data_IF_256296441228
#
_entry.id   IF_256296441228
#
_cell.length_a   1.000
_cell.length_b   1.000
_cell.length_c   1.000
_cell.angle_alpha   90.00
_cell.angle_beta   90.00
_cell.angle_gamma   90.00
#
_symmetry.space_group_name_H-M   'P 1'
#
loop_
_entity.id
_entity.type
_entity.pdbx_description
1 polymer ?
#
# COMPACT_ATOMS: atom_id res chain seq x y z
N UNK A 1 8.52 9.83 19.40
CA UNK A 1 9.81 10.98 19.78
C UNK A 1 10.92 10.45 19.88
N UNK A 2 12.08 10.81 19.27
CA UNK A 2 13.17 9.99 20.37
C UNK A 2 13.63 10.34 21.85
N UNK A 3 12.87 11.04 22.51
CA UNK A 3 12.42 11.18 23.78
C UNK A 3 11.73 10.99 24.34
N UNK A 4 11.10 10.03 23.59
CA UNK A 4 9.79 9.11 24.20
C UNK A 4 9.78 8.85 26.29
N UNK A 5 9.13 9.48 27.34
CA UNK A 5 10.13 9.17 28.72
C UNK A 5 9.48 8.05 29.08
N UNK A 6 8.35 7.33 28.59
CA UNK A 6 7.91 6.21 29.15
C UNK A 6 8.59 4.94 27.48
N UNK A 7 9.65 5.13 27.33
CA UNK A 7 10.77 4.06 27.13
C UNK A 7 11.48 3.61 28.06
N UNK A 8 11.79 2.56 28.11
CA UNK A 8 12.88 1.99 29.21
C UNK A 8 14.49 2.81 28.26
N UNK A 9 15.09 2.80 29.04
CA UNK A 9 16.70 3.35 28.88
C UNK A 9 17.77 2.51 28.07
N UNK A 10 17.21 1.20 27.85
CA UNK A 10 17.87 -0.07 27.15
C UNK A 10 17.24 -0.26 25.79
N UNK A 11 15.93 0.37 25.90
CA UNK A 11 15.11 0.44 24.40
C UNK A 11 15.63 0.10 22.88
N UNK A 12 16.10 -0.39 22.38
CA UNK A 12 16.68 -0.59 20.91
C UNK A 12 15.77 -0.21 19.85
N UNK A 13 16.38 1.31 19.55
CA UNK A 13 15.17 2.08 18.90
C UNK A 13 15.54 1.83 17.27
N UNK A 14 15.00 1.69 16.44
CA UNK A 14 14.59 1.49 14.83
C UNK A 14 13.87 2.05 14.04
N UNK A 15 13.41 1.58 12.77
CA UNK A 15 12.83 2.12 11.69
C UNK A 15 13.15 3.57 10.83
N UNK A 16 12.00 4.00 10.21
CA UNK A 16 12.32 5.45 9.83
C UNK A 16 12.48 6.81 10.45
N UNK A 17 11.79 6.41 12.02
CA UNK A 17 11.72 7.58 12.91
C UNK A 17 13.31 8.01 13.54
N UNK A 18 13.79 6.70 13.59
CA UNK A 18 14.92 6.92 14.73
C UNK A 18 16.33 6.43 13.98
N UNK A 19 16.52 5.75 12.83
CA UNK A 19 17.48 4.95 12.03
C UNK A 19 17.26 3.40 11.70
N UNK A 20 17.69 3.32 9.72
CA UNK A 20 17.41 2.27 9.44
C UNK A 20 18.08 1.07 9.67
N UNK A 21 19.44 1.36 10.65
CA UNK A 21 20.36 -0.19 11.07
C UNK A 21 19.87 -0.61 11.96
N UNK A 22 19.03 -0.49 12.68
CA UNK A 22 18.45 -1.60 13.80
C UNK A 22 17.08 -2.41 12.91
N UNK A 23 17.30 -3.74 12.77
CA UNK A 23 16.79 -4.79 12.89
C UNK A 23 16.38 -5.53 13.67
N UNK A 24 14.68 -6.09 13.98
CA UNK A 24 14.61 -6.66 14.80
C UNK A 24 15.98 -8.43 14.44
N UNK A 25 16.17 -8.74 16.41
CA UNK A 25 16.20 -9.79 16.04
C UNK A 25 15.33 -11.39 15.42
N UNK A 26 16.14 -12.26 14.27
CA UNK A 26 15.38 -13.01 14.00
C UNK A 26 14.26 -13.88 14.99
N UNK A 27 14.76 -14.01 16.38
CA UNK A 27 13.80 -14.42 17.40
C UNK A 27 12.72 -13.70 17.80
N UNK A 28 12.55 -12.22 17.31
CA UNK A 28 11.70 -12.07 17.37
C UNK A 28 10.76 -11.34 16.39
N UNK A 29 11.56 -11.08 15.56
CA UNK A 29 10.69 -11.01 13.97
C UNK A 29 10.06 -12.07 13.54
N UNK A 30 10.36 -13.53 13.76
CA UNK A 30 9.20 -14.54 13.73
C UNK A 30 8.30 -14.72 14.64
N UNK A 31 7.88 -14.17 15.35
CA UNK A 31 7.18 -14.60 16.51
C UNK A 31 5.72 -14.00 16.06
N UNK A 32 5.18 -15.43 16.65
CA UNK A 32 3.30 -14.69 16.76
C UNK A 32 3.00 -13.20 17.14
N UNK A 33 2.76 -12.29 16.20
CA UNK A 33 1.87 -11.18 16.63
C UNK A 33 0.99 -11.30 17.95
N UNK A 34 1.24 -10.19 19.00
CA UNK A 34 -0.16 -10.32 20.39
C UNK A 34 -1.24 -9.61 19.45
N UNK A 35 -1.81 -10.23 19.13
CA UNK A 35 -3.38 -9.81 18.67
C UNK A 35 -3.84 -8.89 19.14
N UNK A 36 -4.27 -9.13 20.89
CA UNK A 36 -4.81 -9.10 21.85
C UNK A 36 -4.69 -7.86 22.09
N UNK A 37 -3.43 -7.62 21.97
CA UNK A 37 -2.39 -6.02 22.76
C UNK A 37 -3.29 -5.24 21.54
N UNK A 38 -3.35 -5.30 20.52
CA UNK A 38 -3.86 -4.24 19.55
C UNK A 38 -5.41 -4.20 19.27
N UNK A 39 -5.90 -5.39 19.68
CA UNK A 39 -7.09 -5.26 19.56
C UNK A 39 -8.02 -5.86 18.17
N UNK A 40 -7.16 -6.16 17.34
CA UNK A 40 -7.53 -6.61 15.82
C UNK A 40 -7.38 -8.27 15.62
N UNK A 41 -8.46 -7.93 14.95
CA UNK A 41 -9.69 -8.91 14.53
C UNK A 41 -9.33 -10.17 12.75
N UNK A 42 -7.48 -9.75 12.54
CA UNK A 42 -6.72 -9.91 11.71
C UNK A 42 -5.90 -10.09 11.25
N UNK A 43 -4.98 -11.05 10.99
CA UNK A 43 -3.66 -11.22 10.29
C UNK A 43 -3.25 -10.29 10.28
N UNK A 44 -1.65 -9.62 10.39
CA UNK A 44 -0.69 -8.48 10.26
C UNK A 44 0.33 -9.50 9.73
N UNK A 45 1.21 -9.13 8.24
CA UNK A 45 2.20 -9.97 8.22
C UNK A 45 3.08 -9.06 7.11
N UNK A 46 4.10 -10.08 6.87
CA UNK A 46 4.69 -10.13 5.57
C UNK A 46 4.95 -11.45 4.82
N UNK A 47 4.94 -11.78 3.55
CA UNK A 47 4.96 -12.70 3.08
C UNK A 47 6.35 -12.60 2.25
N UNK A 48 6.84 -11.24 1.92
CA UNK A 48 8.32 -10.59 1.58
C UNK A 48 8.58 -9.56 1.64
N UNK A 49 9.97 -9.75 1.90
CA UNK A 49 10.64 -8.06 2.35
C UNK A 49 11.29 -7.87 0.81
N UNK A 50 11.45 -6.17 1.31
CA UNK A 50 12.34 -5.64 0.11
C UNK A 50 11.53 -5.74 -1.33
N UNK A 51 12.03 -5.01 -2.08
CA UNK A 51 11.80 -4.81 -3.56
C UNK A 51 12.54 -4.55 -4.49
N UNK A 52 12.50 -5.14 -6.00
CA UNK A 52 13.54 -4.92 -6.86
C UNK A 52 13.53 -4.13 -7.78
N UNK A 53 12.38 -2.92 -7.64
CA UNK A 53 11.73 -2.03 -7.97
C UNK A 53 12.76 -0.72 -7.37
N UNK A 54 13.62 0.07 -8.27
CA UNK A 54 14.50 1.07 -7.98
C UNK A 54 13.50 2.46 -8.21
N UNK A 55 12.24 2.69 -7.92
CA UNK A 55 11.35 3.96 -8.23
C UNK A 55 11.98 5.14 -7.32
N UNK A 56 12.37 6.23 -8.03
CA UNK A 56 13.46 7.27 -7.57
C UNK A 56 12.70 8.09 -6.16
N UNK A 57 11.29 8.16 -5.83
CA UNK A 57 10.81 8.30 -4.82
C UNK A 57 10.57 7.39 -3.73
N UNK A 58 11.21 6.32 -3.63
CA UNK A 58 11.00 5.05 -2.86
C UNK A 58 11.90 4.50 -1.72
N UNK A 59 11.58 4.62 -0.48
CA UNK A 59 12.37 4.47 0.34
C UNK A 59 12.86 2.73 0.74
N UNK A 60 12.25 1.63 -0.11
CA UNK A 60 11.87 0.70 0.48
C UNK A 60 13.40 -0.15 -0.20
N UNK A 61 14.10 0.19 -0.89
CA UNK A 61 15.16 -0.51 -1.71
C UNK A 61 16.65 -0.24 -0.68
N UNK A 62 16.36 1.49 0.06
CA UNK A 62 16.98 1.14 1.04
C UNK A 62 17.09 1.08 2.25
N UNK A 63 15.64 0.66 2.75
CA UNK A 63 15.30 0.15 4.30
C UNK A 63 15.39 -1.04 4.04
N UNK A 64 14.67 -1.47 3.07
CA UNK A 64 14.35 -3.61 3.14
C UNK A 64 15.69 -4.00 2.45
N UNK A 65 16.29 -3.47 1.02
CA UNK A 65 17.13 -4.02 0.10
C UNK A 65 16.08 -4.93 -0.93
N UNK A 66 16.53 -5.70 -1.64
CA UNK A 66 16.46 -6.52 -2.55
C UNK A 66 15.25 -7.21 -2.11
N UNK A 67 14.32 -7.81 -3.05
CA UNK A 67 12.64 -8.44 -2.92
C UNK A 67 13.57 -9.66 -2.33
N UNK A 68 13.05 -10.60 -1.29
CA UNK A 68 13.42 -11.85 -0.63
C UNK A 68 12.15 -12.73 0.01
N UNK A 69 12.43 -13.87 0.60
CA UNK A 69 11.60 -14.31 0.83
C UNK A 69 11.46 -14.20 2.39
N UNK A 70 10.66 -14.17 3.08
CA UNK A 70 10.31 -13.92 4.77
C UNK A 70 10.01 -14.65 5.39
N UNK A 71 8.34 -14.87 5.63
CA UNK A 71 7.49 -15.38 6.51
C UNK A 71 6.30 -16.34 5.27
N UNK A 72 5.73 -17.38 6.22
CA UNK A 72 4.83 -18.06 6.11
C UNK A 72 3.67 -17.53 6.45
N UNK A 73 2.50 -17.27 5.55
CA UNK A 73 1.28 -16.73 5.73
C UNK A 73 0.75 -17.48 7.52
N UNK A 74 1.43 -19.06 8.00
CA UNK A 74 0.72 -19.57 9.50
C UNK A 74 1.73 -19.08 10.40
N UNK A 75 2.83 -18.09 9.97
CA UNK A 75 3.54 -17.73 11.55
C UNK A 75 3.05 -16.47 12.13
N UNK A 76 2.25 -15.73 10.93
CA UNK A 76 1.20 -14.87 12.01
C UNK A 76 0.12 -14.92 11.34
N UNK A 77 -0.44 -15.86 11.32
CA UNK A 77 -1.79 -16.20 11.53
C UNK A 77 -2.70 -15.72 12.40
N UNK A 78 -3.78 -15.14 12.42
CA UNK A 78 -4.65 -14.91 13.48
C UNK A 78 -5.34 -15.80 14.22
N UNK A 79 -5.24 -15.92 15.67
CA UNK A 79 -5.77 -17.73 15.76
C UNK A 79 -7.40 -17.77 15.61
N UNK A 80 -8.07 -16.89 15.76
CA UNK A 80 -9.23 -16.66 15.34
C UNK A 80 -9.98 -16.13 13.95
N UNK A 81 -8.93 -15.61 13.54
CA UNK A 81 -9.59 -15.32 12.33
C UNK A 81 -8.86 -15.79 10.24
N UNK A 82 -9.47 -16.06 9.72
CA UNK A 82 -9.13 -16.03 8.36
C UNK A 82 -9.02 -14.67 7.51
N UNK A 83 -8.91 -13.86 7.72
CA UNK A 83 -8.45 -12.47 7.25
C UNK A 83 -7.39 -11.77 7.53
N UNK A 84 -6.38 -11.36 6.36
CA UNK A 84 -4.76 -11.60 6.49
C UNK A 84 -5.03 -9.84 5.56
N UNK A 85 -3.98 -8.63 6.44
CA UNK A 85 -3.88 -7.84 5.85
C UNK A 85 -2.03 -8.15 5.30
N UNK A 86 -1.88 -8.20 4.13
CA UNK A 86 -0.23 -8.09 4.03
C UNK A 86 0.12 -6.68 3.69
N UNK A 87 1.47 -6.53 4.31
CA UNK A 87 2.07 -5.20 4.13
C UNK A 87 3.12 -5.14 3.39
N UNK A 88 3.05 -6.22 2.49
CA UNK A 88 4.34 -6.56 1.60
C UNK A 88 4.48 -5.13 0.47
N UNK A 89 5.80 -4.98 0.10
CA UNK A 89 5.98 -3.81 -0.82
C UNK A 89 6.21 -4.49 -2.38
N UNK A 90 6.29 -5.97 -2.43
CA UNK A 90 5.92 -5.87 -3.98
C UNK A 90 6.02 -8.01 -3.91
N UNK A 91 5.33 -8.65 -2.98
CA UNK A 91 4.82 -10.09 -2.85
C UNK A 91 4.74 -11.20 -4.36
N UNK A 92 4.12 -10.23 -5.67
CA UNK A 92 4.02 -10.81 -6.87
C UNK A 92 5.52 -11.31 -7.87
N UNK A 93 6.57 -10.05 -7.18
CA UNK A 93 7.79 -10.65 -7.65
C UNK A 93 8.61 -11.56 -7.15
N UNK A 94 8.47 -12.53 -6.10
CA UNK A 94 8.98 -13.44 -5.52
C UNK A 94 8.35 -14.56 -5.63
N UNK A 95 8.94 -15.82 -5.81
CA UNK A 95 8.46 -17.08 -5.90
C UNK A 95 7.54 -17.39 -4.54
N UNK A 96 8.04 -17.00 -3.54
CA UNK A 96 8.10 -17.85 -1.99
C UNK A 96 6.79 -16.53 -2.12
N UNK A 97 6.24 -15.65 -2.44
CA UNK A 97 5.24 -14.53 -2.44
C UNK A 97 3.96 -15.17 -3.04
N UNK A 98 3.93 -15.86 -4.43
CA UNK A 98 3.62 -16.22 -5.36
C UNK A 98 2.60 -17.93 -4.69
N UNK A 99 3.87 -18.56 -4.15
CA UNK A 99 3.09 -19.72 -3.66
C UNK A 99 2.85 -19.58 -2.42
N UNK A 100 2.82 -18.83 -1.52
CA UNK A 100 1.82 -17.97 -0.29
C UNK A 100 0.75 -17.90 -0.53
N UNK A 101 0.42 -17.18 -1.96
CA UNK A 101 -1.20 -16.55 -2.40
C UNK A 101 -2.01 -17.40 -2.75
N UNK A 102 -0.84 -18.93 -3.57
CA UNK A 102 -1.83 -20.18 -3.93
C UNK A 102 -2.21 -20.79 -2.88
N UNK A 103 -1.24 -21.35 -2.07
CA UNK A 103 -1.55 -21.68 -0.53
C UNK A 103 -3.05 -21.45 0.32
N UNK A 104 -3.05 -19.97 -0.11
CA UNK A 104 -4.07 -19.23 0.65
C UNK A 104 -5.44 -18.76 -0.46
N UNK A 105 -4.96 -19.02 -1.87
CA UNK A 105 -6.34 -19.20 -2.46
C UNK A 105 -6.98 -20.96 -2.63
N UNK A 106 -5.85 -21.77 -1.87
CA UNK A 106 -6.96 -23.02 -1.51
C UNK A 106 -7.41 -22.78 -0.17
N UNK A 107 -8.16 -21.90 0.01
CA UNK A 107 -8.17 -22.04 1.78
C UNK A 107 -9.66 -21.30 1.67
N UNK A 108 -10.43 -20.72 2.98
CA UNK A 108 -11.48 -19.91 3.27
C UNK A 108 -10.83 -18.70 3.42
N UNK A 109 -10.00 -18.32 3.62
CA UNK A 109 -8.58 -16.81 3.69
C UNK A 109 -9.11 -15.68 2.79
N UNK A 110 -9.38 -14.59 3.36
CA UNK A 110 -9.89 -13.16 2.86
C UNK A 110 -8.79 -12.91 3.18
N UNK A 111 -7.83 -12.11 2.04
CA UNK A 111 -6.85 -11.26 1.64
C UNK A 111 -6.97 -10.16 1.22
N UNK A 112 -6.05 -8.95 1.70
CA UNK A 112 -6.17 -7.76 1.44
C UNK A 112 -4.29 -7.47 1.40
N UNK A 113 -4.05 -6.61 0.25
CA UNK A 113 -2.48 -6.08 0.09
C UNK A 113 -2.67 -4.43 0.31
N UNK A 114 -2.41 -4.39 1.42
CA UNK A 114 -2.56 -2.90 2.01
C UNK A 114 -1.65 -1.93 0.90
N UNK A 115 -0.42 -2.48 0.89
CA UNK A 115 0.53 -1.79 0.15
C UNK A 115 0.89 -1.38 -1.16
N UNK A 116 -0.29 -1.70 -1.98
CA UNK A 116 -0.38 -2.07 -3.30
C UNK A 116 0.16 -3.19 -4.29
N UNK A 117 -0.91 -4.25 -5.16
CA UNK A 117 0.23 -4.80 -6.30
C UNK A 117 1.08 -4.30 -7.06
N UNK A 118 1.80 -4.84 -8.39
CA UNK A 118 2.77 -3.87 -9.08
C UNK A 118 1.77 -4.77 -10.26
N UNK A 119 0.80 -3.78 -10.32
CA UNK A 119 0.09 -4.18 -11.83
C UNK A 119 0.89 -4.63 -13.21
N UNK A 120 2.20 -4.18 -13.34
CA UNK A 120 3.77 -4.50 -14.69
C UNK A 120 3.53 -5.80 -14.49
N UNK A 121 3.59 -6.56 -13.39
CA UNK A 121 3.82 -8.09 -13.12
C UNK A 121 2.55 -9.12 -13.76
N UNK A 122 1.43 -8.27 -12.92
CA UNK A 122 -0.20 -9.01 -13.53
C UNK A 122 -0.24 -8.76 -15.27
N UNK A 123 -0.30 -7.87 -15.45
CA UNK A 123 0.38 -7.21 -16.95
C UNK A 123 0.97 -7.97 -17.98
N UNK A 124 2.25 -8.53 -17.21
CA UNK A 124 3.51 -8.98 -18.19
C UNK A 124 2.78 -10.73 -17.80
N UNK A 125 2.39 -11.32 -17.10
CA UNK A 125 1.80 -12.57 -16.52
C UNK A 125 0.36 -12.67 -16.56
N UNK A 126 -0.59 -13.13 -17.14
CA UNK A 126 -1.89 -13.59 -16.66
C UNK A 126 -2.10 -14.57 -16.17
N UNK A 127 -1.67 -15.93 -15.61
CA UNK A 127 -0.58 -16.45 -14.50
C UNK A 127 -1.49 -15.83 -13.28
N UNK A 128 -0.69 -14.98 -13.07
CA UNK A 128 -0.69 -13.70 -11.60
C UNK A 128 -2.38 -13.20 -11.58
N UNK A 129 -2.68 -12.94 -12.80
CA UNK A 129 -4.00 -12.71 -12.61
C UNK A 129 -5.26 -13.75 -12.31
N UNK A 130 -4.98 -14.72 -12.45
CA UNK A 130 -6.21 -16.19 -12.74
C UNK A 130 -5.10 -16.52 -10.74
N UNK A 131 -4.32 -16.72 -10.60
CA UNK A 131 -3.99 -16.91 -9.03
C UNK A 131 -4.82 -15.30 -7.96
N UNK A 132 -4.92 -14.68 -8.50
CA UNK A 132 -5.50 -13.53 -8.20
C UNK A 132 -6.71 -13.68 -7.39
N UNK A 133 -6.97 -14.01 -8.84
CA UNK A 133 -8.85 -14.27 -9.18
C UNK A 133 -9.26 -15.59 -8.35
N UNK A 134 -8.51 -16.65 -8.37
CA UNK A 134 -9.14 -17.09 -7.38
C UNK A 134 -8.96 -17.15 -5.49
N UNK A 135 -8.39 -16.21 -5.06
CA UNK A 135 -8.03 -15.56 -3.79
C UNK A 135 -9.61 -14.73 -3.08
N UNK A 136 -9.80 -15.28 -2.51
CA UNK A 136 -11.47 -14.16 -1.34
C UNK A 136 -10.59 -12.93 -1.23
N UNK A 137 -11.32 -11.70 -0.96
CA UNK A 137 -10.77 -11.12 -1.17
C UNK A 137 -11.11 -10.08 0.26
N UNK A 138 -11.03 -10.01 1.09
CA UNK A 138 -11.62 -8.66 2.65
C UNK A 138 -11.31 -7.36 2.07
N UNK A 139 -10.86 -6.74 1.37
CA UNK A 139 -10.72 -5.21 0.81
C UNK A 139 -10.84 -5.02 -0.82
N UNK A 140 -10.99 -4.57 -1.91
CA UNK A 140 -10.55 -3.74 -3.14
C UNK A 140 -9.25 -4.37 -3.46
N UNK A 141 -8.76 -4.73 -5.04
CA UNK A 141 -7.26 -5.07 -5.07
C UNK A 141 -7.09 -3.32 -5.32
N UNK A 142 -5.99 -3.16 -4.57
CA UNK A 142 -5.16 -2.45 -4.45
C UNK A 142 -4.05 -2.47 -6.07
N UNK A 143 -4.41 -1.32 -6.50
CA UNK A 143 -2.71 -1.35 -8.38
C UNK A 143 -1.67 0.18 -7.21
N UNK A 144 -1.24 0.37 -7.79
CA UNK A 144 -0.50 1.63 -8.26
C UNK A 144 0.05 1.95 -9.44
N UNK A 145 -0.48 2.93 -9.70
CA UNK A 145 -0.01 4.23 -10.90
C UNK A 145 0.12 5.77 -10.51
N UNK A 146 2.04 5.23 -10.36
CA UNK A 146 2.77 6.46 -9.40
C UNK A 146 3.21 7.25 -10.69
N UNK A 147 3.22 7.06 -11.78
CA UNK A 147 3.78 7.61 -13.19
C UNK A 147 3.11 7.57 -14.43
N UNK A 148 2.96 8.53 -15.54
CA UNK A 148 2.26 7.86 -16.39
C UNK A 148 2.55 6.59 -17.48
N UNK A 149 3.90 6.78 -17.49
CA UNK A 149 4.30 5.56 -17.89
C UNK A 149 3.70 3.90 -17.59
N UNK A 150 3.14 3.94 -16.40
CA UNK A 150 2.29 2.90 -16.35
C UNK A 150 1.06 2.37 -16.29
N UNK A 151 0.41 4.01 -16.59
CA UNK A 151 -1.40 3.71 -16.94
C UNK A 151 -1.50 2.41 -18.26
N UNK A 152 -0.59 2.08 -19.35
CA UNK A 152 -0.85 1.22 -19.71
C UNK A 152 -0.77 -0.36 -19.02
N UNK A 153 -0.22 -0.49 -18.26
CA UNK A 153 0.02 -1.55 -17.62
C UNK A 153 -0.96 -1.97 -16.89
N UNK A 154 -1.66 -0.72 -15.65
CA UNK A 154 -2.75 -0.62 -15.18
C UNK A 154 -3.87 -0.92 -15.33
N UNK A 155 -4.35 -0.85 -16.96
CA UNK A 155 -5.38 -1.09 -18.08
C UNK A 155 -5.38 -2.21 -18.44
N UNK A 156 -4.45 -3.07 -18.62
CA UNK A 156 -3.42 -4.58 -18.74
C UNK A 156 -4.17 -5.32 -17.83
N UNK A 157 -3.39 -4.87 -16.61
CA UNK A 157 -4.03 -5.58 -15.32
C UNK A 157 -5.26 -5.78 -14.50
N UNK A 158 -5.87 -4.41 -15.07
CA UNK A 158 -7.36 -4.27 -14.36
C UNK A 158 -8.46 -5.06 -15.74
N UNK A 159 -7.61 -5.23 -16.82
CA UNK A 159 -8.32 -5.93 -17.89
C UNK A 159 -8.28 -7.77 -17.91
N UNK A 160 -7.32 -7.94 -17.34
CA UNK A 160 -6.88 -9.36 -17.14
C UNK A 160 -7.58 -9.75 -15.92
N UNK A 161 -7.17 -9.06 -14.72
CA UNK A 161 -8.28 -9.40 -13.47
C UNK A 161 -9.63 -9.70 -13.70
N UNK A 162 -10.27 -8.35 -14.83
CA UNK A 162 -11.48 -8.45 -14.92
C UNK A 162 -12.14 -10.07 -15.67
N UNK A 163 -11.11 -10.05 -16.62
CA UNK A 163 -11.48 -11.68 -17.87
C UNK A 163 -11.34 -12.77 -16.79
N UNK A 164 -10.97 -12.95 -15.60
CA UNK A 164 -10.71 -13.99 -14.42
C UNK A 164 -11.84 -13.72 -13.87
N UNK A 165 -12.48 -12.75 -13.57
CA UNK A 165 -13.90 -12.64 -12.72
C UNK A 165 -13.27 -12.18 -11.71
N UNK A 166 -11.88 -11.85 -11.23
CA UNK A 166 -11.40 -11.20 -10.07
C UNK A 166 -12.14 -10.37 -9.15
N UNK A 167 -13.03 -10.73 -8.23
CA UNK A 167 -13.71 -9.48 -7.55
C UNK A 167 -12.92 -9.43 -5.84
N UNK A 168 -12.73 -8.13 -5.44
CA UNK A 168 -13.98 -7.56 -5.93
C UNK A 168 -14.30 -6.50 -6.57
N UNK A 169 -15.49 -6.44 -6.34
CA UNK A 169 -16.13 -5.46 -7.69
C UNK A 169 -15.21 -4.27 -7.89
N UNK A 170 -14.74 -3.37 -6.89
CA UNK A 170 -14.04 -2.09 -6.95
C UNK A 170 -12.72 -2.73 -6.62
N UNK A 171 -12.10 -1.99 -7.84
CA UNK A 171 -10.60 -1.34 -7.99
C UNK A 171 -9.82 -0.15 -7.31
N UNK A 172 -9.17 -0.27 -6.43
CA UNK A 172 -8.41 0.74 -6.02
C UNK A 172 -7.26 1.19 -6.50
N UNK A 173 -6.87 2.09 -7.24
CA UNK A 173 -5.14 2.35 -7.25
C UNK A 173 -4.77 3.53 -6.68
N UNK A 174 -3.66 3.81 -5.83
CA UNK A 174 -2.72 4.40 -5.53
C UNK A 174 -2.14 5.19 -6.24
N UNK A 175 -1.77 6.50 -6.32
CA UNK A 175 -1.83 8.02 -7.54
C UNK A 175 -0.61 8.48 -6.31
N UNK A 176 0.48 8.69 -6.76
CA UNK A 176 1.26 9.86 -6.34
C UNK A 176 1.37 11.06 -6.51
N UNK A 177 1.14 12.22 -5.85
CA UNK A 177 1.00 13.39 -6.61
C UNK A 177 2.25 14.07 -6.38
N UNK A 178 3.29 13.81 -6.83
CA UNK A 178 4.34 14.67 -7.22
C UNK A 178 4.25 15.87 -7.56
N UNK A 179 3.67 15.94 -9.16
CA UNK A 179 3.00 16.88 -9.76
C UNK A 179 1.87 16.82 -10.60
N UNK A 180 0.90 17.67 -9.62
CA UNK A 180 -0.55 17.83 -10.14
C UNK A 180 -1.27 17.54 -11.09
N UNK A 181 -0.58 18.06 -12.20
CA UNK A 181 -0.92 18.16 -13.75
C UNK A 181 -0.50 16.73 -13.98
N UNK A 182 0.06 15.88 -13.46
CA UNK A 182 0.31 14.57 -14.25
C UNK A 182 -0.33 13.80 -13.53
N UNK A 183 -0.80 14.11 -12.58
CA UNK A 183 -1.31 13.18 -11.16
C UNK A 183 -2.80 13.42 -11.51
N UNK A 184 -3.58 14.32 -11.70
CA UNK A 184 -4.56 14.69 -12.43
C UNK A 184 -5.17 13.68 -14.01
N UNK A 185 -4.18 13.30 -14.98
CA UNK A 185 -4.49 13.09 -15.51
C UNK A 185 -4.25 11.39 -15.35
N UNK A 186 -3.55 10.59 -14.45
CA UNK A 186 -3.97 9.31 -13.89
C UNK A 186 -5.35 9.14 -13.47
N UNK A 187 -5.40 10.10 -12.68
CA UNK A 187 -6.84 10.14 -11.90
C UNK A 187 -8.09 9.89 -12.90
N UNK A 188 -8.17 10.87 -13.89
CA UNK A 188 -9.16 10.81 -14.71
C UNK A 188 -9.03 9.31 -16.21
N UNK A 189 -7.66 9.02 -16.37
CA UNK A 189 -7.90 8.08 -16.43
C UNK A 189 -8.01 6.24 -16.06
N UNK A 190 -7.89 6.64 -14.64
CA UNK A 190 -8.45 5.88 -13.71
C UNK A 190 -10.10 5.88 -13.83
N UNK A 191 -10.50 6.97 -13.55
CA UNK A 191 -11.60 6.87 -13.77
C UNK A 191 -12.59 6.54 -15.02
N UNK A 192 -11.96 6.45 -16.06
CA UNK A 192 -12.16 5.74 -17.29
C UNK A 192 -12.48 4.38 -17.48
N UNK A 193 -11.24 3.84 -16.45
CA UNK A 193 -11.56 2.66 -16.56
C UNK A 193 -12.12 1.76 -15.30
N UNK A 194 -13.27 2.49 -14.77
CA UNK A 194 -13.75 2.49 -13.74
C UNK A 194 -12.88 2.04 -12.07
N UNK A 195 -12.22 2.42 -12.00
CA UNK A 195 -11.16 2.34 -11.05
C UNK A 195 -11.31 3.67 -9.99
N UNK A 196 -11.00 2.86 -8.71
CA UNK A 196 -11.25 4.31 -7.87
C UNK A 196 -9.65 4.84 -7.87
N UNK A 197 -9.37 6.12 -7.45
CA UNK A 197 -8.21 6.58 -7.20
C UNK A 197 -7.80 6.53 -5.79
N UNK A 198 -6.83 6.65 -5.22
CA UNK A 198 -6.23 7.11 -3.58
C UNK A 198 -5.05 8.10 -4.17
N UNK A 199 -5.14 9.01 -4.17
CA UNK A 199 -4.01 9.95 -4.07
C UNK A 199 -3.44 10.29 -2.81
N UNK A 200 -2.14 10.36 -3.10
CA UNK A 200 -0.97 10.18 -2.01
C UNK A 200 -0.19 11.64 -2.32
N UNK A 201 -0.09 12.72 -1.27
CA UNK A 201 0.67 13.35 -1.71
C UNK A 201 2.09 13.37 -1.59
N UNK A 202 3.13 13.66 -2.43
CA UNK A 202 4.58 13.06 -2.23
C UNK A 202 5.42 13.71 -1.28
N UNK A 203 6.42 12.82 -0.25
CA UNK A 203 7.05 13.75 0.58
C UNK A 203 8.55 13.21 0.11
N UNK A 204 9.24 14.30 -0.13
CA UNK A 204 10.71 13.80 -0.07
C UNK A 204 11.37 13.87 0.83
N UNK A 205 11.15 12.86 1.06
CA UNK A 205 11.95 12.33 2.74
C UNK A 205 13.68 12.74 2.36
N UNK A 206 14.42 12.75 1.22
CA UNK A 206 15.84 13.25 1.16
C UNK A 206 15.98 14.55 1.39
N UNK A 207 14.98 15.24 0.69
CA UNK A 207 15.17 16.69 0.63
C UNK A 207 14.68 17.33 2.37
N UNK A 208 13.85 16.63 2.85
CA UNK A 208 13.03 17.07 4.15
C UNK A 208 11.79 18.08 3.70
N UNK A 209 11.29 17.80 2.17
CA UNK A 209 10.22 18.62 2.32
C UNK A 209 8.49 18.29 2.09
N UNK A 210 7.84 18.66 2.86
CA UNK A 210 6.94 18.18 2.97
C UNK A 210 5.73 18.79 1.75
N UNK A 211 4.87 18.11 1.92
CA UNK A 211 3.64 18.34 0.14
C UNK A 211 3.68 19.74 0.15
N UNK A 212 3.53 20.24 -1.13
CA UNK A 212 2.75 21.69 -1.13
C UNK A 212 1.40 21.50 -0.68
N UNK A 213 0.81 22.96 -0.57
CA UNK A 213 -0.73 22.25 -0.32
C UNK A 213 -1.54 22.83 -1.47
N UNK A 214 -1.28 22.36 -2.85
CA UNK A 214 -1.59 22.65 -4.21
C UNK A 214 -1.91 20.56 -4.07
N UNK A 215 -0.64 19.83 -3.82
CA UNK A 215 -0.75 18.15 -3.42
C UNK A 215 -1.59 18.15 -2.22
N UNK A 216 -1.68 19.00 -1.30
CA UNK A 216 -2.72 18.60 -0.34
C UNK A 216 -4.06 18.64 -0.41
N UNK A 217 -4.11 19.58 -1.70
CA UNK A 217 -5.84 20.17 -2.09
C UNK A 217 -6.38 18.73 -2.68
N UNK A 218 -5.75 18.60 -3.87
CA UNK A 218 -5.41 17.95 -4.88
C UNK A 218 -5.98 15.97 -4.16
N UNK A 219 -5.18 15.56 -3.36
CA UNK A 219 -5.39 14.50 -2.65
C UNK A 219 -6.65 14.58 -1.94
N UNK A 220 -6.83 15.51 -1.21
CA UNK A 220 -8.45 15.79 -0.71
C UNK A 220 -9.34 15.85 -1.45
N UNK A 221 -9.32 16.93 -2.82
CA UNK A 221 -10.38 16.17 -4.20
C UNK A 221 -10.59 14.98 -4.00
N UNK A 222 -9.17 14.72 -4.66
CA UNK A 222 -9.49 12.98 -4.98
C UNK A 222 -9.71 12.02 -3.85
N UNK A 223 -9.65 12.24 -2.69
CA UNK A 223 -9.67 11.01 -1.93
C UNK A 223 -11.20 11.31 -0.82
N UNK A 224 -12.24 12.41 -1.55
CA UNK A 224 -13.09 12.72 -1.02
C UNK A 224 -14.23 11.90 -2.57
N UNK A 225 -14.84 11.10 -2.32
CA UNK A 225 -15.04 10.57 -3.36
C UNK A 225 -16.26 11.46 -3.95
N UNK A 226 -17.67 11.42 -3.50
CA UNK A 226 -18.42 12.38 -3.46
C UNK A 226 -18.02 13.57 -4.23
N UNK A 227 -17.12 14.06 -3.14
CA UNK A 227 -16.43 15.81 -5.07
C UNK A 227 -15.96 15.53 -5.67
N UNK A 228 -14.94 14.30 -5.87
CA UNK A 228 -14.14 13.56 -7.05
C UNK A 228 -15.46 13.39 -7.80
N UNK A 229 -16.64 12.66 -7.56
CA UNK A 229 -17.22 12.46 -9.12
C UNK A 229 -18.35 13.68 -9.61
N UNK A 230 -18.49 14.65 -8.69
CA UNK A 230 -19.96 15.45 -8.55
C UNK A 230 -19.07 16.76 -9.18
N UNK A 231 -17.60 17.41 -8.36
CA UNK A 231 -17.13 18.85 -8.73
C UNK A 231 -15.72 18.27 -9.50
N UNK A 232 -15.02 19.55 -10.80
CA UNK A 232 -14.42 19.34 -11.23
C UNK A 232 -13.34 19.71 -10.63
N UNK A 233 -11.83 19.42 -10.90
CA UNK A 233 -10.66 19.91 -10.07
C UNK A 233 -10.41 21.89 -9.95
N UNK A 234 -10.71 21.91 -11.69
CA UNK A 234 -10.49 23.75 -11.88
C UNK A 234 -11.68 24.48 -10.98
N UNK A 235 -12.99 23.68 -10.77
CA UNK A 235 -13.83 24.53 -9.74
C UNK A 235 -13.76 24.27 -8.24
N UNK A 236 -12.61 23.16 -7.94
CA UNK A 236 -12.61 22.79 -6.43
C UNK A 236 -12.14 23.86 -6.03
N UNK A 237 -12.99 24.46 -4.94
CA UNK A 237 -12.01 25.75 -4.23
C UNK A 237 -12.15 25.06 -3.12
N UNK A 238 -11.17 24.08 -2.91
CA UNK A 238 -10.75 24.04 -0.92
C UNK A 238 -10.88 24.26 -0.20
N UNK A 239 -11.97 23.82 0.87
CA UNK A 239 -12.58 24.56 1.75
C UNK A 239 -11.24 25.40 2.23
N UNK A 240 -11.20 27.05 2.62
CA UNK A 240 -10.61 27.46 3.53
C UNK A 240 -11.11 27.25 5.27
N UNK A 241 -10.42 26.22 5.25
CA UNK A 241 -10.59 26.50 6.91
C UNK A 241 -10.01 26.63 7.17
N UNK A 242 -9.86 28.51 7.76
CA UNK A 242 -9.13 29.19 8.42
C UNK A 242 -9.04 28.45 10.15
N UNK A 243 -8.52 27.46 10.57
CA UNK A 243 -8.46 27.15 11.74
C UNK A 243 -7.20 26.23 11.95
N UNK A 244 -6.51 26.76 12.80
CA UNK A 244 -5.35 26.15 13.22
C UNK A 244 -5.41 25.06 14.06
N UNK A 245 -5.71 23.95 13.51
CA UNK A 245 -5.30 22.53 14.26
C UNK A 245 -3.92 21.80 14.38
N UNK A 246 -3.48 22.99 15.17
CA UNK A 246 -2.36 22.47 16.43
C UNK A 246 -2.83 20.95 16.98
N UNK A 247 -2.43 20.09 16.54
CA UNK A 247 -2.30 18.87 17.55
C UNK A 247 -2.66 17.39 16.54
N UNK A 248 -2.29 17.25 15.37
CA UNK A 248 -2.49 16.07 15.06
C UNK A 248 -1.09 15.74 14.55
N UNK A 249 0.14 15.59 15.14
CA UNK A 249 1.15 15.14 15.01
C UNK A 249 0.91 13.80 15.57
N UNK A 250 0.77 12.83 15.19
CA UNK A 250 1.02 11.25 15.29
C UNK A 250 -0.46 10.75 15.07
N UNK A 251 -0.36 9.91 13.95
CA UNK A 251 -1.13 8.84 13.71
C UNK A 251 -0.31 8.01 12.37
N UNK A 252 0.74 8.37 12.09
CA UNK A 252 1.35 8.11 10.73
C UNK A 252 3.14 7.97 10.72
N UNK A 253 4.08 7.64 11.79
CA UNK A 253 5.64 7.61 12.02
C UNK A 253 5.75 6.11 12.05
#
# INVERSE_FOLDING_TARGET
TPDDPYLPDDAIRGGTGYGMDAVLDDNIEHILPDYDLYGIDYAVGFLTRGCFRRCPWCIVPEKEGKLHAHASYTEFMHPDSLDFVFIDNNPLGCSHGLDQIAQLAGTNARIDFNQALDARLIAKDEGIAELLAACRWLRPVRLACDTMGQMRSVEVAVGLLRKHDCTPKNYQCYVLVEDVESAYHRVEFLRGLGVDPFAMPFIDFKANKPPTQEQRQFARWVNHKAVWKSVKWSEYKGAHRGGAMEGQRGLFA
#
